data_IF_739127761277
#
_entry.id   IF_739127761277
#
_cell.length_a   1.000
_cell.length_b   1.000
_cell.length_c   1.000
_cell.angle_alpha   90.00
_cell.angle_beta   90.00
_cell.angle_gamma   90.00
#
_symmetry.space_group_name_H-M   'P 1'
#
loop_
_entity.id
_entity.type
_entity.pdbx_description
1 polymer ?
#
# COMPACT_ATOMS: atom_id res chain seq x y z
N UNK A 1 -32.69 6.22 6.22
CA UNK A 1 -32.38 6.79 5.19
C UNK A 1 -31.68 7.85 6.55
N UNK A 2 -32.32 8.39 7.49
CA UNK A 2 -31.68 9.65 8.22
C UNK A 2 -30.77 8.90 9.00
N UNK A 3 -30.54 8.14 9.34
CA UNK A 3 -30.01 7.28 10.39
C UNK A 3 -28.91 7.15 9.56
N UNK A 4 -28.69 6.96 8.35
CA UNK A 4 -27.47 6.51 7.27
C UNK A 4 -26.48 8.08 7.77
N UNK A 5 -27.28 8.81 7.22
CA UNK A 5 -26.99 10.28 6.88
C UNK A 5 -25.99 10.88 8.38
N UNK A 6 -26.66 10.38 9.79
CA UNK A 6 -26.38 11.38 10.74
C UNK A 6 -25.38 10.04 11.38
N UNK A 7 -24.75 8.88 10.62
CA UNK A 7 -23.37 7.72 10.92
C UNK A 7 -22.28 8.95 9.88
N UNK A 8 -22.11 8.99 8.47
CA UNK A 8 -21.66 9.47 7.89
C UNK A 8 -20.89 10.58 8.29
N UNK A 9 -22.00 11.87 8.53
CA UNK A 9 -21.89 13.00 9.63
C UNK A 9 -21.08 12.99 10.32
N UNK A 10 -21.38 11.91 11.35
CA UNK A 10 -20.43 11.61 12.85
C UNK A 10 -18.76 11.38 12.36
N UNK A 11 -18.95 10.42 11.40
CA UNK A 11 -17.49 9.75 10.41
C UNK A 11 -17.04 11.15 10.16
N UNK A 12 -17.00 11.66 9.40
CA UNK A 12 -17.03 12.94 8.72
C UNK A 12 -16.15 14.20 9.91
N UNK A 13 -16.83 14.10 10.54
CA UNK A 13 -16.74 15.31 12.15
C UNK A 13 -15.59 14.95 12.88
N UNK A 14 -15.71 13.36 13.09
CA UNK A 14 -14.77 12.83 13.84
C UNK A 14 -13.38 12.63 12.90
N UNK A 15 -13.51 12.06 11.75
CA UNK A 15 -12.15 12.14 10.70
C UNK A 15 -11.29 13.90 10.94
N UNK A 16 -12.29 15.10 10.79
CA UNK A 16 -12.00 16.55 11.06
C UNK A 16 -11.31 16.40 11.84
N UNK A 17 -11.66 15.96 13.54
CA UNK A 17 -11.64 16.08 14.71
C UNK A 17 -10.58 15.38 15.40
N UNK A 18 -10.28 14.38 14.59
CA UNK A 18 -8.85 13.73 15.02
C UNK A 18 -7.71 13.87 13.64
N UNK A 19 -7.85 14.95 13.00
CA UNK A 19 -6.53 15.84 12.11
C UNK A 19 -5.98 14.05 11.65
N UNK A 20 -6.85 13.53 10.85
CA UNK A 20 -6.20 12.52 10.15
C UNK A 20 -5.59 12.89 9.35
N UNK A 21 -6.19 13.91 8.26
CA UNK A 21 -5.38 14.82 6.85
C UNK A 21 -3.34 14.86 7.34
N UNK A 22 -3.60 15.22 8.66
CA UNK A 22 -1.92 14.99 9.06
C UNK A 22 -1.12 14.15 9.60
N UNK A 23 -1.84 13.15 10.01
CA UNK A 23 -1.70 11.85 10.01
C UNK A 23 -1.11 11.07 8.79
N UNK A 24 -2.40 11.48 7.36
CA UNK A 24 -1.91 10.90 6.44
C UNK A 24 -0.96 11.64 5.13
N UNK A 25 -0.52 12.76 5.77
CA UNK A 25 0.20 13.67 5.43
C UNK A 25 2.01 13.45 5.62
N UNK A 26 1.89 13.07 6.94
CA UNK A 26 3.24 12.44 7.84
C UNK A 26 3.48 11.04 7.17
N UNK A 27 2.44 10.35 7.21
CA UNK A 27 2.84 8.49 6.81
C UNK A 27 3.10 9.05 5.31
N UNK A 28 2.32 9.66 4.06
CA UNK A 28 2.94 9.57 2.76
C UNK A 28 4.05 10.00 2.27
N UNK A 29 4.57 11.15 3.46
CA UNK A 29 6.29 11.55 3.46
C UNK A 29 6.84 10.66 3.20
N UNK A 30 6.70 9.99 4.68
CA UNK A 30 7.59 9.10 4.98
C UNK A 30 8.14 7.96 3.80
N UNK A 31 6.35 7.33 3.43
CA UNK A 31 6.53 6.11 2.37
C UNK A 31 7.32 6.70 1.15
N UNK A 32 7.08 7.75 0.68
CA UNK A 32 7.35 8.01 -0.57
C UNK A 32 9.21 8.55 -0.42
N UNK A 33 9.56 9.38 0.72
CA UNK A 33 10.98 8.84 1.04
C UNK A 33 11.58 7.45 1.07
N UNK A 34 11.42 6.90 1.90
CA UNK A 34 11.24 5.14 1.99
C UNK A 34 11.59 4.67 0.62
N UNK A 35 10.77 5.13 -0.91
CA UNK A 35 10.99 4.17 -1.88
C UNK A 35 11.81 3.72 -2.61
N UNK A 36 13.11 5.16 -2.00
CA UNK A 36 14.43 4.82 -2.68
C UNK A 36 14.95 3.84 -2.74
N UNK A 37 15.55 3.91 -0.78
CA UNK A 37 16.13 2.88 -0.20
C UNK A 37 15.77 1.21 -0.02
N UNK A 38 14.20 1.71 -0.55
CA UNK A 38 13.28 0.20 -0.66
C UNK A 38 13.70 -0.32 -2.11
N UNK A 39 13.77 0.36 -2.80
CA UNK A 39 14.89 0.30 -4.53
C UNK A 39 15.89 -0.44 -4.77
N UNK A 40 16.05 0.49 -3.94
CA UNK A 40 17.88 -0.20 -3.78
C UNK A 40 18.30 -1.62 -3.21
N UNK A 41 17.29 -1.66 -1.90
CA UNK A 41 17.18 -3.18 -1.20
C UNK A 41 16.54 -3.85 -1.97
N UNK A 42 15.88 -3.69 -2.86
CA UNK A 42 14.96 -5.08 -3.77
C UNK A 42 15.98 -5.22 -4.96
N UNK A 43 17.29 -4.44 -5.26
CA UNK A 43 17.76 -4.79 -6.22
C UNK A 43 19.61 -5.45 -5.46
N UNK A 44 19.33 -5.30 -4.77
CA UNK A 44 20.48 -5.95 -3.87
C UNK A 44 20.05 -7.42 -3.09
N UNK A 45 18.11 -7.80 -3.06
CA UNK A 45 17.80 -9.35 -3.23
C UNK A 45 18.35 -9.67 -4.29
N UNK A 46 17.77 -9.05 -5.33
CA UNK A 46 17.71 -9.67 -6.82
C UNK A 46 18.93 -10.02 -7.10
N UNK A 47 20.59 -9.42 -6.75
CA UNK A 47 22.22 -9.79 -6.83
C UNK A 47 22.11 -10.90 -6.26
N UNK A 48 21.37 -11.25 -5.16
CA UNK A 48 21.60 -12.61 -4.51
C UNK A 48 20.99 -13.53 -4.84
N UNK A 49 20.69 -13.72 -6.28
CA UNK A 49 19.65 -14.63 -6.17
C UNK A 49 20.84 -15.31 -7.86
N UNK A 50 21.44 -16.22 -7.41
CA UNK A 50 22.13 -16.59 -8.55
C UNK A 50 21.34 -17.32 -9.63
N UNK A 51 22.05 -16.80 -11.03
CA UNK A 51 21.74 -16.92 -12.66
C UNK A 51 20.21 -16.09 -12.66
N UNK A 52 20.22 -14.76 -12.19
CA UNK A 52 19.34 -13.73 -12.40
C UNK A 52 19.79 -12.56 -13.23
N UNK A 53 20.00 -12.22 -14.34
CA UNK A 53 20.96 -11.13 -15.09
C UNK A 53 20.03 -9.94 -14.50
N UNK A 54 20.63 -9.27 -13.57
CA UNK A 54 19.55 -7.90 -13.30
C UNK A 54 19.57 -6.71 -14.06
N UNK A 55 19.35 -6.87 -15.49
CA UNK A 55 19.04 -6.28 -16.60
C UNK A 55 17.59 -6.17 -16.80
N UNK A 56 17.52 -7.85 -16.86
CA UNK A 56 15.74 -8.57 -16.79
C UNK A 56 15.04 -8.08 -15.74
N UNK A 57 15.14 -7.80 -14.77
CA UNK A 57 14.67 -7.77 -13.31
C UNK A 57 14.21 -6.38 -13.36
N UNK A 58 15.83 -5.15 -13.65
CA UNK A 58 15.35 -3.73 -14.11
C UNK A 58 14.06 -3.51 -14.78
N UNK A 59 14.03 -4.41 -16.50
CA UNK A 59 13.42 -4.08 -17.29
C UNK A 59 11.82 -4.91 -16.84
N UNK A 60 12.01 -5.41 -15.94
CA UNK A 60 10.06 -6.06 -15.64
C UNK A 60 9.76 -5.20 -14.18
N UNK A 61 10.77 -4.21 -13.82
CA UNK A 61 10.14 -3.54 -12.69
C UNK A 61 10.10 -2.26 -13.49
N UNK A 62 10.63 -1.66 -14.39
CA UNK A 62 10.19 -0.63 -15.59
C UNK A 62 8.84 -0.93 -16.28
N UNK A 63 8.69 -2.42 -16.95
CA UNK A 63 7.48 -3.08 -17.14
C UNK A 63 5.90 -3.02 -16.23
N UNK A 64 6.68 -3.03 -14.87
CA UNK A 64 5.54 -2.95 -13.94
C UNK A 64 5.11 -2.00 -13.26
N UNK A 65 5.75 -0.96 -13.42
CA UNK A 65 4.95 0.75 -13.76
C UNK A 65 4.56 1.09 -15.09
N UNK A 66 3.56 1.12 -15.67
CA UNK A 66 2.99 1.05 -16.20
C UNK A 66 2.63 2.60 -16.18
N UNK A 67 2.58 4.10 -16.89
CA UNK A 67 2.21 5.13 -16.98
C UNK A 67 3.30 5.92 -16.40
N UNK A 68 4.40 5.61 -15.81
CA UNK A 68 5.31 6.99 -15.44
C UNK A 68 6.48 6.92 -16.02
N UNK A 69 6.20 7.25 -17.41
CA UNK A 69 7.63 7.28 -18.43
C UNK A 69 8.68 8.49 -18.26
N UNK A 70 7.84 9.32 -17.18
CA UNK A 70 9.02 9.87 -16.27
C UNK A 70 9.69 9.99 -14.86
N UNK A 71 9.29 9.08 -14.43
CA UNK A 71 10.14 8.51 -13.00
C UNK A 71 11.25 7.25 -13.63
N UNK A 72 11.07 6.50 -14.88
CA UNK A 72 11.86 5.67 -15.51
C UNK A 72 13.43 6.24 -15.57
N UNK A 73 13.98 7.53 -15.73
CA UNK A 73 15.20 7.88 -15.74
C UNK A 73 16.08 8.09 -14.65
N UNK A 74 15.11 8.43 -13.35
CA UNK A 74 15.54 8.53 -12.05
C UNK A 74 15.78 7.24 -11.46
N UNK A 75 15.15 6.40 -11.85
CA UNK A 75 15.07 4.94 -11.23
C UNK A 75 16.49 4.44 -12.12
N UNK A 76 16.57 4.36 -13.48
CA UNK A 76 17.65 3.99 -13.86
C UNK A 76 18.69 4.43 -13.49
N UNK A 77 18.89 5.67 -13.60
CA UNK A 77 20.39 6.06 -12.73
C UNK A 77 20.38 6.13 -11.23
N UNK A 78 19.61 5.92 -10.42
CA UNK A 78 19.89 5.54 -9.23
C UNK A 78 20.42 3.80 -9.33
N UNK A 79 19.98 2.90 -10.42
CA UNK A 79 19.92 1.71 -10.43
C UNK A 79 21.56 1.69 -10.95
N UNK A 80 22.24 2.61 -12.33
CA UNK A 80 23.08 2.35 -12.91
C UNK A 80 24.28 2.85 -11.67
N UNK A 81 24.11 3.76 -10.94
CA UNK A 81 24.63 4.34 -9.59
C UNK A 81 25.20 3.36 -8.65
N UNK A 82 24.15 2.19 -8.05
CA UNK A 82 24.39 1.26 -7.26
C UNK A 82 25.35 0.44 -8.26
N UNK A 83 24.96 0.00 -9.56
CA UNK A 83 25.93 -1.15 -9.96
C UNK A 83 27.53 -0.94 -10.29
N UNK A 84 27.71 0.60 -10.35
CA UNK A 84 28.87 0.95 -10.57
C UNK A 84 29.83 1.39 -9.45
N UNK A 85 28.70 1.42 -8.19
CA UNK A 85 29.80 2.03 -6.77
C UNK A 85 28.86 1.60 -6.09
N UNK A 86 29.67 -0.28 -5.51
CA UNK A 86 30.49 0.13 -4.07
C UNK A 86 30.15 -1.54 -3.49
N UNK A 87 31.08 -2.06 -2.38
CA UNK A 87 31.22 -3.29 -2.17
C UNK A 87 30.32 -3.38 -1.24
N UNK A 88 30.08 -4.61 -0.72
CA UNK A 88 29.35 -5.37 0.14
C UNK A 88 28.89 -4.35 1.88
N UNK A 89 29.79 -3.67 1.86
CA UNK A 89 29.61 -2.65 2.89
C UNK A 89 28.37 -1.18 3.03
N UNK A 90 28.31 -0.71 1.49
CA UNK A 90 27.23 0.37 1.44
C UNK A 90 25.91 -0.61 0.95
N UNK A 91 25.72 -1.52 0.92
CA UNK A 91 24.42 -2.61 0.71
C UNK A 91 24.17 -2.67 2.39
N UNK A 92 24.49 -2.76 3.22
CA UNK A 92 24.20 -3.36 5.03
C UNK A 92 23.48 -1.92 5.31
N UNK A 93 24.53 -0.85 5.24
CA UNK A 93 24.27 0.67 5.57
C UNK A 93 22.94 0.97 4.97
N UNK A 94 22.33 0.50 3.60
CA UNK A 94 21.25 1.47 2.90
C UNK A 94 20.04 0.15 3.48
N UNK A 95 20.45 -0.96 3.28
CA UNK A 95 19.30 -1.92 4.25
C UNK A 95 18.19 -1.38 5.72
N UNK A 96 19.49 -0.73 6.40
CA UNK A 96 19.26 -0.50 7.58
C UNK A 96 18.73 0.70 7.30
N UNK A 97 19.30 1.83 6.50
CA UNK A 97 17.89 3.18 6.42
C UNK A 97 17.18 3.37 5.65
N UNK A 98 16.95 1.81 4.72
CA UNK A 98 16.15 1.63 3.79
C UNK A 98 14.49 0.98 4.93
N UNK A 99 15.09 0.44 6.05
CA UNK A 99 14.39 -0.45 7.24
C UNK A 99 13.75 0.57 7.90
N UNK A 100 15.12 1.53 8.61
CA UNK A 100 14.67 2.77 8.90
C UNK A 100 13.90 4.24 8.75
N UNK A 101 13.73 4.26 7.32
CA UNK A 101 13.26 4.90 7.07
C UNK A 101 11.83 4.60 6.59
N UNK A 102 11.26 3.36 5.80
CA UNK A 102 10.03 2.71 5.87
C UNK A 102 9.45 2.74 6.95
N UNK A 103 10.38 2.19 8.00
CA UNK A 103 9.45 2.16 9.82
C UNK A 103 8.51 3.28 10.22
N UNK A 104 9.32 4.58 9.63
CA UNK A 104 8.95 5.79 9.68
C UNK A 104 7.29 5.95 9.27
N UNK A 105 7.13 5.85 8.11
CA UNK A 105 5.77 5.65 7.17
C UNK A 105 4.84 4.79 7.91
N UNK A 106 4.88 3.64 7.85
CA UNK A 106 4.32 2.35 9.05
C UNK A 106 3.84 2.95 10.36
N UNK A 107 5.09 4.01 11.17
CA UNK A 107 4.83 4.83 12.74
C UNK A 107 3.61 5.72 12.48
N UNK A 108 3.32 6.57 11.52
CA UNK A 108 2.47 7.42 10.77
C UNK A 108 1.03 6.79 10.86
N UNK A 109 0.90 5.83 10.23
CA UNK A 109 -0.23 4.74 10.05
C UNK A 109 -0.79 4.31 11.23
N UNK A 110 0.25 4.04 12.51
CA UNK A 110 0.04 3.36 13.27
C UNK A 110 -0.72 4.76 14.18
N UNK A 111 -0.34 5.48 14.74
CA UNK A 111 -0.29 6.46 15.46
C UNK A 111 -1.70 6.90 15.26
N UNK A 112 -2.07 7.32 13.35
CA UNK A 112 -3.75 7.77 13.08
C UNK A 112 -4.27 6.67 13.11
N UNK A 113 -4.44 5.42 12.94
CA UNK A 113 -5.09 4.91 13.35
C UNK A 113 -5.22 4.25 15.03
N UNK A 114 -4.43 4.73 16.09
CA UNK A 114 -4.68 4.68 17.33
C UNK A 114 -5.26 5.82 18.30
N UNK A 115 -5.28 7.22 17.06
CA UNK A 115 -6.10 7.87 17.14
C UNK A 115 -7.22 7.77 16.71
N UNK A 116 -7.56 7.10 15.56
CA UNK A 116 -8.96 6.74 15.31
C UNK A 116 -9.52 5.90 16.16
N UNK A 117 -9.06 4.74 16.91
CA UNK A 117 -9.79 4.21 17.36
C UNK A 117 -9.96 4.63 19.23
N UNK A 118 -9.60 5.93 19.46
CA UNK A 118 -9.50 6.37 20.61
C UNK A 118 -8.51 5.63 21.63
N UNK A 119 -7.45 5.09 21.25
CA UNK A 119 -6.70 3.86 22.15
C UNK A 119 -5.98 4.56 23.31
N UNK A 120 -6.85 4.67 24.58
CA UNK A 120 -5.99 4.77 25.78
C UNK A 120 -4.10 4.37 25.90
N UNK A 121 -4.28 3.32 24.94
CA UNK A 121 -2.76 2.00 25.22
C UNK A 121 -1.79 3.14 24.77
N UNK A 122 -0.68 3.45 25.96
CA UNK A 122 0.72 3.99 24.95
C UNK A 122 1.66 2.77 24.57
N UNK A 123 2.22 2.36 23.95
CA UNK A 123 3.50 1.55 23.85
C UNK A 123 4.84 2.16 23.91
N UNK A 124 5.80 1.97 24.03
CA UNK A 124 7.42 2.50 24.29
C UNK A 124 7.55 2.23 22.96
N UNK A 125 8.25 3.89 22.38
CA UNK A 125 8.47 3.86 20.98
C UNK A 125 9.49 2.87 20.27
N UNK A 126 9.95 2.32 21.09
CA UNK A 126 10.59 1.14 20.05
C UNK A 126 10.29 0.04 20.40
N UNK A 127 8.93 -0.64 20.75
CA UNK A 127 8.15 -1.70 20.43
C UNK A 127 7.58 -1.31 19.62
N UNK A 128 6.71 -0.20 19.53
CA UNK A 128 6.02 0.10 18.00
C UNK A 128 6.64 0.75 17.00
N UNK A 129 8.10 0.69 17.03
CA UNK A 129 9.11 0.70 16.04
C UNK A 129 9.17 -0.86 15.71
N UNK A 130 9.36 -1.79 16.48
CA UNK A 130 9.81 -3.35 15.80
C UNK A 130 8.27 -3.85 15.17
N UNK A 131 7.08 -3.79 15.95
CA UNK A 131 6.39 -4.02 15.30
C UNK A 131 5.88 -3.34 14.05
N UNK A 132 5.96 -1.92 13.72
CA UNK A 132 5.94 -1.39 12.07
C UNK A 132 7.05 -1.99 11.16
N UNK A 133 7.96 -2.04 11.85
CA UNK A 133 8.66 -2.77 11.24
C UNK A 133 8.52 -3.93 10.30
N UNK A 134 8.18 -4.82 10.81
CA UNK A 134 7.44 -5.81 10.77
C UNK A 134 5.93 -5.84 10.00
N UNK A 135 5.22 -4.88 10.28
CA UNK A 135 4.47 -4.67 9.04
C UNK A 135 4.84 -4.41 7.92
N UNK A 136 6.10 -3.14 7.75
CA UNK A 136 6.33 -2.97 6.94
C UNK A 136 7.21 -4.24 5.84
N UNK A 137 7.44 -5.08 6.54
CA UNK A 137 8.12 -6.26 5.96
C UNK A 137 6.95 -7.02 5.42
N UNK A 138 6.18 -7.36 6.33
CA UNK A 138 5.08 -7.89 5.70
C UNK A 138 4.39 -7.63 4.29
N UNK A 139 3.61 -5.83 4.62
CA UNK A 139 3.65 -5.35 3.45
C UNK A 139 4.08 -5.30 2.10
N UNK A 140 5.82 -5.28 2.45
CA UNK A 140 6.63 -5.70 1.39
C UNK A 140 6.76 -7.22 0.72
N UNK A 141 6.57 -8.16 1.44
CA UNK A 141 6.12 -9.55 1.01
C UNK A 141 4.59 -9.36 0.32
N UNK A 142 3.65 -9.02 0.83
CA UNK A 142 2.66 -9.17 0.11
C UNK A 142 2.55 -8.18 -1.41
N UNK A 143 3.01 -7.02 -1.16
CA UNK A 143 3.86 -6.33 -2.95
C UNK A 143 4.54 -7.47 -3.48
N UNK A 144 5.50 -7.96 -3.19
CA UNK A 144 6.33 -8.91 -3.94
C UNK A 144 5.27 -10.24 -4.52
N UNK A 145 5.36 -10.49 -3.60
CA UNK A 145 3.68 -11.90 -3.75
C UNK A 145 2.91 -11.27 -4.90
N UNK A 146 2.15 -10.40 -5.14
CA UNK A 146 1.37 -9.46 -6.02
C UNK A 146 1.97 -9.62 -7.41
N UNK A 147 3.36 -8.92 -7.16
CA UNK A 147 4.16 -8.73 -8.52
C UNK A 147 4.44 -10.03 -9.18
N UNK A 148 4.81 -11.18 -8.29
CA UNK A 148 4.82 -12.77 -8.47
C UNK A 148 3.36 -13.24 -9.34
N UNK A 149 2.09 -12.80 -8.45
CA UNK A 149 0.81 -12.96 -9.13
C UNK A 149 0.70 -12.58 -10.35
N UNK A 150 1.49 -11.15 -10.91
CA UNK A 150 1.09 -10.06 -12.16
C UNK A 150 1.75 -10.96 -13.00
N UNK A 151 3.06 -11.23 -13.16
CA UNK A 151 3.97 -11.86 -13.39
C UNK A 151 3.70 -13.39 -13.96
N UNK A 152 2.95 -14.12 -13.36
CA UNK A 152 2.95 -15.64 -13.72
C UNK A 152 1.36 -15.77 -13.45
N UNK A 153 0.67 -14.26 -13.52
CA UNK A 153 -1.21 -14.30 -13.48
C UNK A 153 -1.05 -15.31 -14.85
N UNK A 154 -0.64 -15.08 -16.38
CA UNK A 154 -0.93 -16.15 -16.97
C UNK A 154 -0.57 -17.84 -16.98
N UNK A 155 0.02 -18.21 -16.16
CA UNK A 155 0.28 -19.30 -15.72
C UNK A 155 -0.36 -19.93 -15.00
N UNK A 156 -1.05 -19.43 -14.07
CA UNK A 156 -1.78 -19.44 -12.91
C UNK A 156 -3.57 -19.34 -13.65
N UNK A 157 -3.65 -18.72 -14.64
CA UNK A 157 -4.73 -19.23 -15.29
C UNK A 157 -4.84 -19.83 -16.05
N UNK A 158 -3.62 -20.19 -16.67
CA UNK A 158 -3.67 -21.62 -17.57
C UNK A 158 -3.90 -22.90 -16.90
N UNK A 159 -3.48 -23.38 -15.68
CA UNK A 159 -3.66 -23.93 -14.59
C UNK A 159 -5.14 -24.08 -14.04
N UNK A 160 -5.74 -23.13 -13.58
CA UNK A 160 -6.95 -22.82 -13.56
C UNK A 160 -7.58 -23.40 -14.76
N UNK A 161 -7.59 -23.01 -15.72
CA UNK A 161 -8.78 -23.30 -17.02
C UNK A 161 -8.82 -24.73 -17.20
N UNK A 162 -7.40 -25.63 -16.69
CA UNK A 162 -7.31 -27.21 -17.18
C UNK A 162 -7.71 -27.98 -15.81
N UNK A 163 -7.65 -27.57 -14.73
CA UNK A 163 -8.11 -27.78 -13.73
C UNK A 163 -9.90 -27.69 -13.03
N UNK A 164 -9.90 -26.89 -13.74
CA UNK A 164 -11.41 -26.47 -13.32
C UNK A 164 -12.35 -25.71 -14.30
N UNK A 165 -12.82 -26.12 -15.33
CA UNK A 165 -13.10 -25.81 -16.60
C UNK A 165 -15.11 -25.04 -16.58
N UNK A 166 -15.25 -24.75 -15.14
CA UNK A 166 -17.18 -24.51 -14.82
C UNK A 166 -16.43 -23.41 -14.63
N UNK A 167 -15.01 -22.95 -13.16
CA UNK A 167 -15.00 -21.96 -12.88
C UNK A 167 -14.11 -20.72 -14.19
N UNK A 168 -13.92 -21.57 -14.99
CA UNK A 168 -13.34 -20.66 -16.40
C UNK A 168 -13.84 -19.54 -17.35
N UNK A 169 -15.28 -20.05 -17.21
CA UNK A 169 -16.07 -19.86 -18.05
C UNK A 169 -16.61 -18.00 -17.25
N UNK A 170 -16.81 -18.51 -15.62
CA UNK A 170 -17.00 -17.21 -15.24
C UNK A 170 -15.78 -16.41 -15.32
N UNK A 171 -14.39 -16.74 -15.07
CA UNK A 171 -13.51 -15.83 -14.78
C UNK A 171 -12.96 -15.16 -16.13
N UNK A 172 -14.04 -15.67 -17.97
CA UNK A 172 -13.39 -15.23 -18.84
C UNK A 172 -14.68 -13.94 -19.06
N UNK A 173 -15.75 -14.11 -18.18
CA UNK A 173 -17.07 -12.83 -18.72
C UNK A 173 -17.20 -11.68 -17.75
N UNK A 174 -16.71 -12.05 -16.49
CA UNK A 174 -16.79 -10.65 -15.24
C UNK A 174 -15.03 -10.28 -14.33
N UNK A 175 -14.71 -11.17 -13.96
CA UNK A 175 -13.71 -11.16 -13.06
C UNK A 175 -12.53 -11.91 -13.56
N UNK A 176 -11.52 -11.56 -14.05
CA UNK A 176 -10.07 -12.47 -13.99
C UNK A 176 -9.72 -12.97 -12.75
N UNK A 177 -9.63 -14.59 -12.61
CA UNK A 177 -9.03 -14.88 -11.26
C UNK A 177 -7.67 -14.44 -10.83
N UNK A 178 -6.86 -13.53 -11.73
CA UNK A 178 -5.54 -12.44 -10.88
C UNK A 178 -6.33 -11.16 -10.10
N UNK A 179 -7.53 -10.77 -10.49
CA UNK A 179 -8.15 -9.72 -10.30
C UNK A 179 -8.73 -10.21 -8.59
N UNK A 180 -9.52 -11.13 -8.07
CA UNK A 180 -9.92 -11.48 -7.59
C UNK A 180 -8.92 -11.86 -6.32
N UNK A 181 -7.60 -12.28 -6.35
CA UNK A 181 -7.05 -12.70 -5.78
C UNK A 181 -5.77 -11.42 -5.53
N UNK A 182 -6.02 -10.04 -6.43
CA UNK A 182 -5.05 -9.39 -5.98
C UNK A 182 -6.42 -8.14 -4.92
N UNK A 183 -7.69 -8.45 -5.30
CA UNK A 183 -8.39 -7.94 -4.01
C UNK A 183 -8.43 -8.63 -3.18
N UNK A 184 -8.26 -9.56 -2.66
CA UNK A 184 -8.50 -11.00 -1.70
C UNK A 184 -7.27 -10.54 -0.62
N UNK A 185 -6.46 -10.39 -1.56
CA UNK A 185 -4.72 -9.62 -1.00
C UNK A 185 -4.99 -8.13 -0.18
N UNK A 186 -5.68 -7.14 -0.97
CA UNK A 186 -5.86 -6.02 -0.64
C UNK A 186 -6.69 -5.98 0.99
N UNK A 187 -7.82 -6.94 0.77
CA UNK A 187 -8.76 -6.76 2.20
C UNK A 187 -8.04 -7.48 2.52
N UNK A 188 -7.35 -9.14 2.80
CA UNK A 188 -6.56 -9.39 4.21
C UNK A 188 -5.68 -8.07 4.60
N UNK A 189 -4.64 -7.76 3.67
CA UNK A 189 -3.32 -6.61 4.33
C UNK A 189 -4.34 -5.65 5.05
N UNK A 190 -5.30 -4.28 4.66
CA UNK A 190 -6.28 -3.97 5.60
C UNK A 190 -6.27 -4.58 6.29
N UNK A 191 -7.30 -5.81 6.82
CA UNK A 191 -8.05 -6.53 7.84
C UNK A 191 -7.15 -6.65 8.85
N UNK A 192 -5.82 -7.03 8.22
CA UNK A 192 -4.38 -7.32 9.54
C UNK A 192 -3.95 -5.90 9.75
N UNK A 193 -3.84 -4.69 9.06
CA UNK A 193 -3.23 -3.24 9.32
C UNK A 193 -4.71 -3.22 10.62
N UNK A 194 -5.71 -3.16 10.64
CA UNK A 194 -6.56 -3.01 11.39
C UNK A 194 -6.99 -3.91 12.85
N UNK A 195 -6.83 -4.73 12.45
CA UNK A 195 -6.43 -5.84 13.60
C UNK A 195 -5.25 -5.66 14.81
N UNK A 196 -4.27 -5.50 14.16
CA UNK A 196 -2.99 -5.61 14.67
C UNK A 196 -1.61 -4.59 15.23
N UNK A 197 -2.19 -3.78 13.82
CA UNK A 197 -1.42 -2.39 14.44
C UNK A 197 -1.82 -1.50 15.21
N UNK A 198 -2.81 -1.26 15.80
CA UNK A 198 -3.45 -0.62 16.25
C UNK A 198 -2.80 -1.21 18.17
N UNK A 199 -2.62 -0.02 19.25
CA UNK A 199 -2.23 -0.89 20.08
C UNK A 199 -3.28 -1.82 21.34
N UNK A 200 -4.34 -1.59 21.06
CA UNK A 200 -5.36 -2.98 21.07
C UNK A 200 -5.74 -3.14 20.02
N UNK A 201 -5.24 -5.03 20.31
CA UNK A 201 -6.01 -5.90 19.46
C UNK A 201 -7.38 -5.83 19.52
N UNK A 202 -8.13 -5.79 18.06
CA UNK A 202 -9.45 -5.68 17.95
C UNK A 202 -10.28 -7.08 17.24
N UNK A 203 -10.95 -7.88 16.74
CA UNK A 203 -11.60 -9.02 16.12
C UNK A 203 -11.14 -8.71 14.67
N UNK A 204 -10.65 -9.59 13.92
CA UNK A 204 -10.26 -9.66 12.35
C UNK A 204 -11.80 -8.99 11.68
N UNK A 205 -12.96 -9.97 12.29
CA UNK A 205 -14.42 -10.12 11.90
C UNK A 205 -14.76 -8.38 12.00
N UNK A 206 -14.67 -8.04 12.71
CA UNK A 206 -15.09 -6.86 13.01
C UNK A 206 -14.88 -5.76 12.00
N UNK A 207 -13.35 -5.94 11.91
CA UNK A 207 -12.50 -5.28 10.99
C UNK A 207 -12.51 -4.95 9.26
N UNK A 208 -13.45 -6.14 8.72
CA UNK A 208 -13.62 -6.71 7.70
C UNK A 208 -14.91 -5.47 6.78
N UNK A 209 -15.49 -4.81 7.59
CA UNK A 209 -16.54 -3.94 6.81
C UNK A 209 -15.66 -2.77 6.21
N UNK A 210 -14.72 -1.90 6.84
CA UNK A 210 -13.83 -0.84 6.98
C UNK A 210 -12.77 -1.79 5.86
N UNK A 211 -12.21 -2.63 5.88
CA UNK A 211 -11.37 -3.05 4.91
C UNK A 211 -11.76 -3.27 3.54
N UNK A 212 -12.87 -3.63 3.05
CA UNK A 212 -13.95 -4.13 2.29
C UNK A 212 -14.35 -1.94 1.90
N UNK A 213 -14.16 -1.77 2.71
CA UNK A 213 -14.59 -0.05 1.65
C UNK A 213 -13.19 1.07 1.65
N UNK A 214 -12.15 0.46 2.45
CA UNK A 214 -10.43 0.60 1.80
C UNK A 214 -10.26 0.24 1.17
N UNK A 215 -10.31 -1.20 0.40
CA UNK A 215 -9.88 -1.70 -1.23
C UNK A 215 -10.99 -0.92 -1.85
N UNK A 216 -12.17 -0.83 -2.04
CA UNK A 216 -13.10 -0.40 -3.29
C UNK A 216 -12.49 0.86 -3.12
N UNK A 217 -12.61 2.13 -2.30
CA UNK A 217 -12.22 3.40 -2.38
C UNK A 217 -10.74 3.39 -3.05
N UNK A 218 -9.59 2.58 -2.19
CA UNK A 218 -7.96 2.16 -2.80
C UNK A 218 -8.46 2.48 -4.51
N UNK A 219 -8.68 1.17 -4.88
CA UNK A 219 -8.98 0.57 -6.42
C UNK A 219 -9.70 1.90 -6.89
N UNK A 220 -10.38 2.23 -7.01
CA UNK A 220 -11.48 3.27 -7.49
C UNK A 220 -10.42 5.17 -7.48
N UNK A 221 -10.37 5.44 -6.63
CA UNK A 221 -9.04 6.11 -6.79
C UNK A 221 -8.02 5.95 -7.49
N UNK A 222 -7.10 4.90 -7.32
CA UNK A 222 -6.03 4.28 -8.02
C UNK A 222 -6.76 4.22 -9.71
N UNK A 223 -7.74 3.90 -9.64
CA UNK A 223 -7.96 3.83 -11.47
C UNK A 223 -8.64 5.54 -11.62
N UNK A 224 -9.19 6.00 -11.05
CA UNK A 224 -9.72 7.53 -11.48
C UNK A 224 -7.84 8.58 -11.68
N UNK A 225 -7.00 8.21 -10.82
CA UNK A 225 -5.41 8.54 -10.85
C UNK A 225 -4.99 7.58 -12.14
N UNK A 226 -5.21 6.51 -12.87
CA UNK A 226 -4.60 6.17 -13.96
C UNK A 226 -5.16 7.03 -14.89
N UNK A 227 -6.64 7.50 -15.03
CA UNK A 227 -7.47 8.09 -16.20
C UNK A 227 -6.44 9.40 -15.89
N UNK A 228 -6.54 10.19 -15.31
CA UNK A 228 -6.13 11.10 -15.01
C UNK A 228 -4.26 11.18 -15.46
N UNK A 229 -3.70 10.32 -15.16
CA UNK A 229 -2.29 9.96 -15.69
C UNK A 229 -1.94 10.33 -17.52
N UNK A 230 -3.39 9.05 -17.64
CA UNK A 230 -3.19 8.67 -19.47
C UNK A 230 -3.83 10.25 -20.05
N UNK A 231 -4.68 11.05 -19.91
CA UNK A 231 -5.47 12.19 -20.36
C UNK A 231 -4.45 13.32 -20.03
N UNK A 232 -3.81 13.45 -19.12
CA UNK A 232 -2.97 14.60 -18.74
C UNK A 232 -1.13 14.89 -18.77
N UNK A 233 -0.85 13.39 -19.46
CA UNK A 233 0.77 13.17 -19.74
C UNK A 233 1.50 14.39 -19.86
N UNK A 234 1.33 15.37 -20.85
CA UNK A 234 1.43 16.71 -21.07
C UNK A 234 2.14 17.57 -20.17
N UNK A 235 2.02 17.20 -19.03
CA UNK A 235 2.71 17.91 -17.71
C UNK A 235 4.20 17.72 -17.53
N UNK A 236 4.57 17.15 -18.71
CA UNK A 236 6.18 16.43 -18.31
C UNK A 236 7.02 17.59 -18.90
N UNK A 237 6.82 18.34 -19.31
CA UNK A 237 7.12 19.78 -20.24
C UNK A 237 7.73 20.58 -19.01
N UNK A 238 6.80 21.02 -18.19
CA UNK A 238 7.40 22.06 -16.86
C UNK A 238 8.37 21.92 -15.88
N UNK A 239 8.00 20.70 -14.91
CA UNK A 239 8.57 20.09 -14.07
C UNK A 239 8.93 18.34 -14.30
N UNK A 240 9.00 17.98 -15.49
CA UNK A 240 9.61 16.73 -15.23
C UNK A 240 9.51 15.90 -14.45
N UNK A 241 10.70 14.94 -13.56
CA UNK A 241 10.43 13.78 -12.94
C UNK A 241 10.28 14.57 -11.73
N UNK A 242 10.55 15.54 -11.31
CA UNK A 242 9.50 16.35 -9.95
C UNK A 242 8.40 16.34 -9.70
N UNK A 243 7.22 16.56 -10.66
CA UNK A 243 6.15 15.99 -11.11
C UNK A 243 5.89 14.65 -10.67
N UNK A 244 5.95 13.88 -10.81
CA UNK A 244 6.02 12.71 -10.87
C UNK A 244 5.85 11.99 -9.28
N UNK A 245 6.85 12.72 -8.54
CA UNK A 245 7.40 12.46 -7.32
C UNK A 245 6.19 13.23 -6.34
N UNK A 246 5.79 14.36 -6.98
CA UNK A 246 4.75 15.71 -6.26
C UNK A 246 2.96 14.60 -6.16
N UNK A 247 3.13 14.38 -7.85
CA UNK A 247 1.60 13.37 -7.69
C UNK A 247 1.61 11.88 -7.30
N UNK A 248 2.94 11.25 -7.16
CA UNK A 248 3.39 10.14 -6.30
C UNK A 248 2.70 10.60 -4.60
N UNK A 249 3.12 11.29 -4.11
CA UNK A 249 2.60 11.77 -2.78
C UNK A 249 1.23 12.09 -2.41
N UNK A 250 0.82 12.79 -3.45
CA UNK A 250 -0.26 12.76 -3.21
C UNK A 250 -1.34 12.13 -3.45
N UNK A 251 -1.20 10.56 -4.57
CA UNK A 251 -1.66 9.61 -5.12
C UNK A 251 -1.77 8.43 -3.28
N UNK A 252 -0.16 8.77 -2.49
CA UNK A 252 0.24 7.87 -1.43
C UNK A 252 -1.31 8.68 -0.54
N UNK A 253 -0.95 10.16 -0.24
CA UNK A 253 -1.56 10.90 0.92
C UNK A 253 -3.33 10.85 0.77
N UNK A 254 -4.20 9.98 -0.47
CA UNK A 254 -5.66 9.97 -0.61
C UNK A 254 -5.93 8.47 -0.42
N UNK A 255 -4.61 8.17 -1.08
CA UNK A 255 -4.88 6.53 -0.23
C UNK A 255 -4.51 6.08 1.43
N UNK A 256 -4.10 6.61 2.07
CA UNK A 256 -4.25 6.95 3.04
C UNK A 256 -4.88 7.70 4.01
N UNK A 257 -5.74 8.53 3.18
CA UNK A 257 -6.86 9.53 4.33
C UNK A 257 -7.98 8.28 3.49
N UNK A 258 -8.04 7.52 2.57
CA UNK A 258 -8.96 6.06 2.47
C UNK A 258 -8.97 5.36 3.21
N UNK A 259 -7.90 4.99 3.93
CA UNK A 259 -7.15 4.33 4.76
C UNK A 259 -8.25 4.39 5.90
N UNK A 260 -7.65 5.54 6.52
CA UNK A 260 -8.07 6.41 7.93
C UNK A 260 -9.72 6.61 7.94
N UNK A 261 -10.86 6.61 7.22
CA UNK A 261 -12.06 6.59 6.64
C UNK A 261 -12.54 5.39 7.07
N UNK A 262 -12.07 4.46 6.47
CA UNK A 262 -12.25 2.72 6.57
C UNK A 262 -12.41 2.34 8.02
N UNK A 263 -11.36 2.92 8.49
CA UNK A 263 -10.89 2.78 10.35
C UNK A 263 -11.83 3.82 10.90
N UNK A 264 -12.06 4.56 10.43
CA UNK A 264 -13.34 5.51 11.52
C UNK A 264 -14.79 4.82 11.23
N UNK A 265 -15.60 3.99 10.05
CA UNK A 265 -15.88 3.11 9.66
C UNK A 265 -16.01 2.16 10.87
N UNK A 266 -14.84 1.24 11.02
CA UNK A 266 -15.41 0.15 11.79
C UNK A 266 -15.12 0.75 13.45
N UNK A 267 -15.11 1.60 13.67
CA UNK A 267 -14.99 2.43 14.87
C UNK A 267 -16.42 2.50 15.38
N UNK A 268 -16.91 2.99 14.37
CA UNK A 268 -18.38 3.69 14.47
C UNK A 268 -19.38 2.39 14.32
N UNK A 269 -18.78 1.23 13.60
CA UNK A 269 -19.38 -0.07 13.57
C UNK A 269 -19.46 -0.57 14.76
N UNK A 270 -18.65 -0.75 15.34
CA UNK A 270 -18.40 -1.14 16.70
C UNK A 270 -18.70 -0.43 17.82
N UNK A 271 -19.06 0.96 18.04
CA UNK A 271 -19.99 1.62 18.87
C UNK A 271 -21.57 1.32 18.31
N UNK A 272 -22.05 1.34 17.22
CA UNK A 272 -23.03 1.10 17.14
C UNK A 272 -23.61 -0.84 17.42
N UNK A 273 -22.43 -1.55 17.25
CA UNK A 273 -22.37 -3.19 17.81
C UNK A 273 -23.03 -3.16 19.16
N UNK A 274 -21.69 -2.37 20.42
CA UNK A 274 -21.85 -2.06 21.72
C UNK A 274 -23.47 -1.29 21.67
N UNK A 275 -24.38 -0.82 20.88
CA UNK A 275 -25.10 0.12 21.88
C UNK A 275 -26.34 -0.84 21.41
N UNK A 276 -26.10 -2.05 21.33
CA UNK A 276 -27.31 -2.87 20.81
C UNK A 276 -28.47 -2.72 19.78
N UNK A 277 -27.67 -2.00 18.76
CA UNK A 277 -28.81 -1.28 17.62
C UNK A 277 -28.37 -1.95 16.14
N UNK A 278 -27.97 -3.40 16.34
CA UNK A 278 -27.75 -4.45 15.23
C UNK A 278 -27.74 -5.45 15.98
#
# INVERSE_FOLDING_TARGET
MVFFIIQCRKIAEKFIRDEMTVYAAQASFFIVLSAFPFIMMLMTVVQLIPNLDPQDVGATILALVPNVRDLAPLIRNAIQDLYTKSPATVLSITIVAALWSASRGMLGVERGLNRAYSCPIHRSYLVSRFVCMGYTLLFLLACILSLLLIVFGDSIQAFFDSTFPIIADVTRNILTVRSLLVIAVLIASFTGIYTYLPHRKHAAREQLPGAVFSTAGWLLFSYGFSIYFNYFSRFSYMYGSLTAVILLMLWIYFCICILFVGAEINYQLDMVRRRGLL
#
